data_IF_178637360180
#
_entry.id   IF_178637360180
#
_cell.length_a   1.000
_cell.length_b   1.000
_cell.length_c   1.000
_cell.angle_alpha   90.00
_cell.angle_beta   90.00
_cell.angle_gamma   90.00
#
_symmetry.space_group_name_H-M   'P 1'
#
loop_
_entity.id
_entity.type
_entity.pdbx_description
1 polymer ?
#
# COMPACT_ATOMS: atom_id res chain seq x y z
N UNK A 1 -7.03 11.64 -13.51
CA UNK A 1 -6.69 10.54 -12.67
C UNK A 1 -6.50 9.29 -13.01
N UNK A 2 -5.74 8.52 -13.09
CA UNK A 2 -6.00 6.85 -13.89
C UNK A 2 -6.52 6.05 -13.07
N UNK A 3 -7.87 5.73 -12.86
CA UNK A 3 -8.20 5.22 -12.33
C UNK A 3 -7.87 3.62 -11.66
N UNK A 4 -7.21 3.48 -10.92
CA UNK A 4 -6.81 1.68 -10.45
C UNK A 4 -7.92 0.30 -10.03
N UNK A 5 -7.72 -0.60 -11.16
CA UNK A 5 -9.38 -1.28 -10.95
C UNK A 5 -9.06 -2.06 -9.73
N UNK A 6 -9.92 -2.72 -9.19
CA UNK A 6 -10.25 -3.56 -7.94
C UNK A 6 -9.26 -4.03 -7.77
N UNK A 7 -8.95 -4.99 -8.47
CA UNK A 7 -8.51 -6.14 -8.34
C UNK A 7 -6.64 -6.10 -8.34
N UNK A 8 -6.42 -4.57 -8.66
CA UNK A 8 -5.16 -4.26 -8.14
C UNK A 8 -4.58 -4.47 -7.03
N UNK A 9 -3.19 -5.52 -6.86
CA UNK A 9 -3.04 -6.04 -5.45
C UNK A 9 -1.88 -4.38 -5.20
N UNK A 10 -2.05 -3.94 -3.95
CA UNK A 10 -1.77 -3.08 -3.06
C UNK A 10 -0.40 -3.53 -1.67
N UNK A 11 0.81 -3.30 -2.27
CA UNK A 11 1.40 -3.61 -0.73
C UNK A 11 2.38 -2.45 0.05
N UNK A 12 2.28 -2.99 1.24
CA UNK A 12 2.89 -1.88 1.90
C UNK A 12 3.89 -2.68 2.98
N UNK A 13 4.93 -2.37 2.68
CA UNK A 13 6.59 -2.25 3.75
C UNK A 13 6.40 -1.83 5.40
N UNK A 14 6.32 -3.14 6.16
CA UNK A 14 6.35 -2.76 6.98
C UNK A 14 5.47 -3.86 8.06
N UNK A 15 5.48 -3.31 9.70
CA UNK A 15 4.51 -4.28 10.58
C UNK A 15 3.17 -3.80 10.37
N UNK A 16 2.70 -2.81 9.82
CA UNK A 16 1.44 -2.08 9.64
C UNK A 16 0.59 -2.30 10.96
N UNK A 17 1.22 -1.63 12.02
CA UNK A 17 0.52 -1.97 13.12
C UNK A 17 -0.19 -0.11 12.94
N UNK A 18 -1.27 -0.02 13.76
CA UNK A 18 -1.94 1.53 13.86
C UNK A 18 -1.12 2.98 14.03
N UNK A 19 -0.46 2.56 15.00
CA UNK A 19 0.69 4.02 15.08
C UNK A 19 2.33 3.51 13.93
N UNK A 20 2.17 2.67 13.08
CA UNK A 20 3.14 2.39 11.90
C UNK A 20 2.26 3.19 11.32
N UNK A 21 1.40 2.65 10.80
CA UNK A 21 0.42 3.40 9.82
C UNK A 21 0.56 5.38 10.22
N UNK A 22 -0.17 5.41 11.47
CA UNK A 22 0.03 7.04 11.56
C UNK A 22 1.03 7.46 11.55
N UNK A 23 1.84 7.18 11.60
CA UNK A 23 3.57 7.52 11.49
C UNK A 23 3.87 7.91 9.83
N UNK A 24 3.23 7.52 9.64
CA UNK A 24 3.84 6.92 7.79
C UNK A 24 2.59 7.83 7.13
N UNK A 25 1.36 8.00 7.76
CA UNK A 25 0.27 9.44 7.20
C UNK A 25 1.20 10.42 6.79
N UNK A 26 1.17 11.06 5.46
CA UNK A 26 1.61 12.44 4.89
C UNK A 26 1.32 12.74 3.64
N UNK A 27 1.21 13.91 3.00
CA UNK A 27 0.23 14.46 2.25
C UNK A 27 1.74 14.43 0.88
N UNK A 28 1.11 13.08 0.00
CA UNK A 28 2.17 13.52 -1.31
C UNK A 28 2.05 15.10 -1.51
N UNK A 29 3.26 15.52 -2.61
CA UNK A 29 3.51 16.70 -3.64
C UNK A 29 2.37 16.92 -4.26
N UNK A 30 1.66 15.58 -4.73
CA UNK A 30 0.37 15.73 -6.02
C UNK A 30 -0.62 15.67 -5.20
N UNK A 31 -0.68 16.36 -3.54
CA UNK A 31 -2.14 16.90 -3.02
C UNK A 31 -2.69 15.45 -1.93
N UNK A 32 -2.83 14.56 -2.55
CA UNK A 32 -2.83 13.36 -1.55
C UNK A 32 -2.64 12.79 -1.01
N UNK A 33 -3.35 12.74 0.31
CA UNK A 33 -3.23 12.46 2.40
C UNK A 33 -3.57 11.06 2.30
N UNK A 34 -2.05 10.68 2.58
CA UNK A 34 -2.66 8.73 3.31
C UNK A 34 -0.97 8.40 3.38
N UNK A 35 -0.83 7.24 2.86
CA UNK A 35 0.29 6.50 2.95
C UNK A 35 0.52 6.10 1.60
N UNK A 36 1.91 5.70 1.46
CA UNK A 36 2.69 4.90 0.48
C UNK A 36 2.09 3.49 0.22
N UNK A 37 1.70 3.15 -1.06
CA UNK A 37 1.74 1.44 -1.12
C UNK A 37 2.41 1.57 -2.33
N UNK A 38 2.49 0.23 -3.36
CA UNK A 38 3.10 -0.73 -3.82
C UNK A 38 1.59 -0.84 -4.63
N UNK A 39 1.09 -0.75 -6.14
CA UNK A 39 -0.08 -0.67 -6.49
C UNK A 39 0.15 -1.51 -7.77
N UNK A 40 -0.42 -2.94 -8.47
CA UNK A 40 -0.50 -2.99 -10.26
C UNK A 40 -1.46 -4.13 -10.76
N UNK A 41 -2.14 -4.25 -11.13
CA UNK A 41 -2.71 -5.76 -11.95
C UNK A 41 -1.48 -6.54 -12.50
N UNK A 42 -1.75 -7.86 -12.42
CA UNK A 42 -1.11 -8.56 -12.89
C UNK A 42 0.78 -8.49 -12.07
N UNK A 43 0.78 -7.82 -11.52
CA UNK A 43 2.35 -8.18 -10.61
C UNK A 43 2.16 -8.73 -9.68
N UNK A 44 2.93 -9.85 -9.38
CA UNK A 44 3.02 -10.30 -8.37
C UNK A 44 3.72 -9.51 -7.24
N UNK A 45 3.40 -10.53 -5.67
CA UNK A 45 3.54 -9.67 -4.31
C UNK A 45 5.10 -9.33 -4.43
N UNK A 46 5.78 -10.20 -4.92
CA UNK A 46 7.42 -10.02 -5.31
C UNK A 46 7.84 -9.02 -6.00
N UNK A 47 7.08 -9.07 -6.77
CA UNK A 47 7.95 -7.76 -8.07
C UNK A 47 7.28 -6.52 -7.49
N UNK A 48 5.80 -6.04 -7.05
CA UNK A 48 5.14 -5.13 -5.93
C UNK A 48 6.61 -4.93 -5.13
N UNK A 49 6.90 -5.91 -4.25
CA UNK A 49 7.81 -5.79 -2.83
C UNK A 49 9.40 -5.39 -3.34
N UNK A 50 9.54 -5.78 -4.45
CA UNK A 50 11.38 -5.40 -4.96
C UNK A 50 12.01 -4.25 -4.55
N UNK A 51 11.54 -3.08 -5.02
CA UNK A 51 11.68 -2.18 -3.73
C UNK A 51 11.65 -1.51 -2.86
N UNK A 52 10.97 -2.33 -1.44
CA UNK A 52 10.60 -2.39 -0.35
C UNK A 52 11.79 -2.86 0.24
N UNK A 53 11.98 -1.69 1.17
CA UNK A 53 13.31 -1.98 2.41
C UNK A 53 13.16 -2.92 3.33
N UNK A 54 11.58 -3.16 3.29
CA UNK A 54 11.27 -3.74 5.02
C UNK A 54 11.50 -5.27 4.43
N UNK A 55 11.32 -5.93 6.25
CA UNK A 55 11.62 -7.64 5.89
C UNK A 55 10.21 -7.78 6.07
N UNK A 56 9.24 -7.23 5.87
CA UNK A 56 7.59 -8.10 6.20
C UNK A 56 6.80 -7.36 5.23
N UNK A 57 6.00 -7.50 4.86
CA UNK A 57 5.01 -6.83 3.61
C UNK A 57 3.29 -6.67 4.60
N UNK A 58 2.65 -5.98 4.48
CA UNK A 58 1.21 -6.09 4.62
C UNK A 58 0.70 -6.30 2.48
N UNK A 59 -0.34 -6.52 2.57
CA UNK A 59 -1.41 -7.61 1.05
C UNK A 59 -2.81 -7.07 1.33
N UNK A 60 -3.15 -6.43 0.11
CA UNK A 60 -4.39 -6.07 0.16
C UNK A 60 -4.95 -6.26 -1.18
N UNK A 61 -6.35 -5.53 -1.54
CA UNK A 61 -6.63 -5.03 -2.94
C UNK A 61 -6.96 -3.74 -2.92
N UNK A 62 -7.27 -2.55 -3.65
CA UNK A 62 -7.77 -1.72 -3.74
C UNK A 62 -9.63 -2.08 -3.94
N UNK A 63 -10.70 -2.85 -4.43
CA UNK A 63 -11.46 -3.03 -3.41
C UNK A 63 -11.47 -3.50 -2.42
N UNK A 64 -10.76 -4.20 -1.67
CA UNK A 64 -10.84 -3.70 -0.15
C UNK A 64 -10.95 -2.63 0.49
N UNK A 65 -9.63 -1.92 -0.02
CA UNK A 65 -9.88 -0.17 0.60
C UNK A 65 -11.15 0.01 0.36
N UNK A 66 -11.37 0.46 -0.97
CA UNK A 66 -12.64 0.85 -1.10
C UNK A 66 -14.28 0.14 -0.70
N UNK A 67 -14.16 -1.31 -0.27
CA UNK A 67 -15.32 -1.11 0.31
C UNK A 67 -15.18 -0.83 1.59
N UNK A 68 -14.76 -0.02 2.06
CA UNK A 68 -14.50 0.78 3.73
C UNK A 68 -14.46 2.49 3.04
N UNK A 69 -14.65 2.21 2.35
CA UNK A 69 -14.81 4.60 1.57
C UNK A 69 -13.53 4.82 1.33
N UNK A 70 -12.58 4.29 1.52
CA UNK A 70 -11.09 4.43 1.15
C UNK A 70 -11.07 4.55 -0.68
N UNK A 71 -9.80 5.10 -0.60
CA UNK A 71 -8.79 4.98 -2.22
C UNK A 71 -7.86 4.46 -2.53
N UNK A 72 -7.41 4.06 -3.50
CA UNK A 72 -6.22 4.01 -3.85
C UNK A 72 -5.52 4.81 -5.25
N UNK A 73 -4.77 5.69 -5.01
CA UNK A 73 -4.50 6.95 -6.06
C UNK A 73 -3.31 6.54 -6.73
N UNK A 74 -3.59 7.01 -8.21
CA UNK A 74 -1.71 6.74 -8.68
C UNK A 74 -1.21 7.92 -8.13
N UNK A 75 0.31 7.52 -7.64
CA UNK A 75 1.11 9.01 -7.37
C UNK A 75 2.32 8.60 -7.54
N UNK A 76 3.39 9.58 -7.67
CA UNK A 76 4.59 9.56 -8.25
C UNK A 76 5.09 8.85 -6.85
N UNK A 77 6.81 8.55 -6.76
CA UNK A 77 7.11 7.69 -6.15
C UNK A 77 8.70 6.84 -6.75
N UNK A 78 9.09 6.18 -6.23
CA UNK A 78 10.48 5.76 -6.69
C UNK A 78 10.43 4.56 -7.31
N UNK A 79 8.85 3.77 -7.57
CA UNK A 79 8.74 3.28 -8.61
C UNK A 79 7.77 3.70 -9.63
N UNK A 80 7.30 3.35 -10.65
CA UNK A 80 6.18 3.13 -11.63
C UNK A 80 4.92 2.84 -10.65
N UNK A 81 5.10 1.72 -10.06
CA UNK A 81 3.56 1.07 -9.40
C UNK A 81 3.66 2.18 -8.10
N UNK A 82 4.34 2.99 -7.33
CA UNK A 82 3.96 3.81 -6.31
C UNK A 82 2.39 4.47 -6.37
N UNK A 83 1.61 4.22 -5.61
CA UNK A 83 0.36 4.86 -5.25
C UNK A 83 0.24 5.26 -3.85
N UNK A 84 -0.91 5.75 -3.38
CA UNK A 84 -1.13 6.52 -2.02
C UNK A 84 -2.32 5.84 -1.96
N UNK A 85 -2.92 4.86 -0.43
CA UNK A 85 -4.39 4.59 0.54
C UNK A 85 -4.45 5.40 0.63
N UNK A 86 -5.63 6.08 0.66
CA UNK A 86 -6.45 7.22 1.20
C UNK A 86 -7.75 7.05 1.89
N UNK A 87 -7.98 7.92 2.35
CA UNK A 87 -9.50 7.79 3.28
C UNK A 87 -10.31 6.58 4.34
N UNK A 88 -9.17 6.63 5.02
CA UNK A 88 -9.16 5.80 5.84
C UNK A 88 -8.54 5.93 7.30
N UNK A 89 -9.22 5.38 8.38
CA UNK A 89 -7.78 5.83 9.45
C UNK A 89 -7.07 4.60 9.63
N UNK A 90 -5.95 4.61 10.88
CA UNK A 90 -5.13 4.27 10.53
C UNK A 90 -5.28 2.85 11.13
N UNK A 91 -6.32 2.67 12.10
CA UNK A 91 -6.92 1.45 12.65
C UNK A 91 -7.37 0.13 11.05
N UNK A 92 -7.96 0.68 10.56
CA UNK A 92 -9.12 0.13 9.31
C UNK A 92 -7.55 -0.15 8.36
N UNK A 93 -7.17 0.96 7.77
CA UNK A 93 -5.56 0.59 6.81
C UNK A 93 -4.71 -1.10 7.74
N UNK A 94 -4.34 -0.74 9.03
CA UNK A 94 -3.70 -1.83 9.96
C UNK A 94 -4.61 -3.41 9.50
N UNK A 95 -5.83 -3.15 9.92
CA UNK A 95 -6.45 -4.34 9.63
C UNK A 95 -6.47 -4.85 8.29
N UNK A 96 -6.26 -4.16 7.26
CA UNK A 96 -6.36 -4.66 5.79
C UNK A 96 -4.99 -5.09 5.36
N UNK A 97 -3.81 -4.37 6.18
CA UNK A 97 -2.65 -4.81 5.79
C UNK A 97 -2.38 -5.85 6.91
N UNK A 98 -2.87 -6.46 7.56
CA UNK A 98 -2.27 -7.42 8.89
C UNK A 98 -3.04 -8.21 8.95
N UNK A 99 -2.55 -10.00 9.15
CA UNK A 99 -0.91 -9.81 9.43
C UNK A 99 -0.34 -9.92 8.43
N UNK A 100 0.94 -9.59 7.81
CA UNK A 100 2.04 -9.17 7.50
C UNK A 100 2.75 -10.59 6.82
N UNK A 101 2.89 -10.76 5.98
CA UNK A 101 4.27 -11.76 5.44
C UNK A 101 5.43 -11.55 5.69
N UNK A 102 6.62 -12.30 5.46
CA UNK A 102 8.31 -12.10 5.18
C UNK A 102 7.88 -11.40 3.79
N UNK A 103 9.24 -10.35 3.87
CA UNK A 103 8.82 -9.89 2.87
C UNK A 103 9.46 -10.83 1.45
N UNK A 104 8.87 -11.57 0.44
CA UNK A 104 9.21 -12.39 -0.39
C UNK A 104 10.76 -11.64 -1.22
N UNK A 105 11.09 -10.74 -1.31
CA UNK A 105 12.38 -9.84 -2.05
C UNK A 105 13.40 -10.18 -1.27
N UNK A 106 13.02 -9.78 0.17
CA UNK A 106 14.17 -10.05 1.05
C UNK A 106 14.63 -10.64 1.78
N UNK A 107 14.35 -12.24 1.54
CA UNK A 107 14.74 -13.46 1.38
C UNK A 107 16.11 -14.26 1.16
N UNK A 108 17.16 -13.81 1.97
CA UNK A 108 18.29 -14.48 1.54
C UNK A 108 18.86 -15.03 2.59
#
# INVERSE_FOLDING_TARGET
>A
MENIPDEAIVVRGGRNRPEDIQRGIGTHPSGVTGISVECRVGLSVAELAAIIPHRQVGITSVGEVRKLGGDVIRTSGRSTNHATLTGLTPKEISNLLTPTIPNPSQQF
#
